data_IF_457554275841
#
_entry.id   IF_457554275841
#
_cell.length_a   1.000
_cell.length_b   1.000
_cell.length_c   1.000
_cell.angle_alpha   90.00
_cell.angle_beta   90.00
_cell.angle_gamma   90.00
#
_symmetry.space_group_name_H-M   'P 1'
#
loop_
_entity.id
_entity.type
_entity.pdbx_description
1 polymer ?
#
# COMPACT_ATOMS: atom_id res chain seq x y z
N UNK A 1 -24.65 9.77 -0.16
CA UNK A 1 -23.91 9.52 1.19
C UNK A 1 -22.73 10.02 0.58
N UNK A 2 -21.68 10.12 1.41
CA UNK A 2 -20.21 10.95 1.08
C UNK A 2 -19.12 9.54 1.05
N UNK A 3 -18.50 10.18 -0.19
CA UNK A 3 -17.22 9.19 -0.40
C UNK A 3 -16.02 9.46 -0.14
N UNK A 4 -15.15 8.97 1.37
CA UNK A 4 -13.91 9.84 0.77
C UNK A 4 -13.19 9.39 -0.04
N UNK A 5 -12.51 9.96 -0.55
CA UNK A 5 -11.00 9.54 -1.47
C UNK A 5 -9.81 10.18 -0.94
N UNK A 6 -8.74 8.99 -0.95
CA UNK A 6 -7.48 9.27 -1.09
C UNK A 6 -7.01 8.75 -2.57
N UNK A 7 -5.14 9.54 -2.79
CA UNK A 7 -4.81 9.50 -3.71
C UNK A 7 -3.31 9.19 -3.28
N UNK A 8 -2.33 8.23 -3.86
CA UNK A 8 -0.86 7.87 -3.59
C UNK A 8 -0.68 7.72 -5.44
N UNK A 9 0.39 8.88 -5.09
CA UNK A 9 1.24 8.51 -6.58
C UNK A 9 2.42 7.56 -6.28
N UNK A 10 2.91 6.66 -6.60
CA UNK A 10 4.10 5.82 -6.67
C UNK A 10 5.16 6.27 -7.66
N UNK A 11 6.28 6.27 -7.18
CA UNK A 11 7.34 6.97 -7.48
C UNK A 11 8.66 5.87 -7.80
N UNK A 12 8.88 6.13 -9.06
CA UNK A 12 10.40 4.71 -9.24
C UNK A 12 11.18 5.75 -8.45
N UNK A 13 12.52 5.37 -7.75
CA UNK A 13 13.42 5.64 -7.53
C UNK A 13 14.65 5.59 -7.95
N UNK A 14 16.28 5.29 -8.08
CA UNK A 14 17.25 5.15 -8.61
C UNK A 14 17.59 3.57 -8.70
N UNK A 15 16.77 2.56 -8.14
CA UNK A 15 17.42 1.22 -7.79
C UNK A 15 16.09 0.62 -8.73
N UNK A 16 15.35 1.12 -8.43
CA UNK A 16 13.86 0.55 -9.33
C UNK A 16 13.29 1.12 -10.23
N UNK A 17 12.31 0.85 -11.34
CA UNK A 17 11.24 1.38 -12.08
C UNK A 17 9.92 1.36 -11.90
N UNK A 18 9.34 0.71 -10.77
CA UNK A 18 7.75 0.49 -10.39
C UNK A 18 7.47 2.16 -10.48
N UNK A 19 6.23 2.25 -10.67
CA UNK A 19 5.52 3.60 -10.73
C UNK A 19 3.86 3.25 -10.85
N UNK A 20 3.03 4.11 -10.80
CA UNK A 20 1.92 4.43 -10.56
C UNK A 20 1.23 5.30 -9.77
N UNK A 21 -0.56 5.20 -9.85
CA UNK A 21 -1.43 5.78 -9.16
C UNK A 21 -2.35 4.76 -8.43
N UNK A 22 -2.76 4.62 -7.46
CA UNK A 22 -3.65 4.16 -6.45
C UNK A 22 -4.60 5.10 -5.98
N UNK A 23 -5.95 4.56 -5.46
CA UNK A 23 -7.27 5.76 -5.10
C UNK A 23 -8.01 4.72 -4.41
N UNK A 24 -7.63 5.23 -3.01
CA UNK A 24 -8.54 4.62 -2.09
C UNK A 24 -10.09 5.32 -2.10
N UNK A 25 -10.81 4.27 -1.87
CA UNK A 25 -12.33 4.72 -1.49
C UNK A 25 -12.68 4.60 -0.81
N UNK A 26 -13.32 4.96 0.41
CA UNK A 26 -14.11 4.37 1.99
C UNK A 26 -15.59 5.18 1.30
N UNK A 27 -17.13 4.38 1.40
CA UNK A 27 -17.91 5.42 2.22
C UNK A 27 -18.67 5.98 3.22
N UNK A 28 -18.53 6.79 3.60
CA UNK A 28 -18.95 7.47 4.68
C UNK A 28 -19.91 7.62 5.78
N UNK A 29 -19.75 5.97 6.17
CA UNK A 29 -20.63 5.11 6.97
C UNK A 29 -19.83 4.52 8.13
N UNK A 30 -19.99 4.08 9.18
CA UNK A 30 -19.12 3.03 10.24
C UNK A 30 -18.91 1.82 9.88
N UNK A 31 -17.24 1.38 9.39
CA UNK A 31 -17.13 -0.36 8.77
C UNK A 31 -17.00 0.15 7.71
N UNK A 32 -17.28 0.60 6.89
CA UNK A 32 -17.17 0.53 5.33
C UNK A 32 -15.72 0.13 5.21
N UNK A 33 -15.58 -0.57 3.85
CA UNK A 33 -14.24 -0.80 3.78
C UNK A 33 -13.90 0.05 2.99
N UNK A 34 -12.32 -0.30 3.09
CA UNK A 34 -11.53 0.54 1.45
C UNK A 34 -11.37 -0.33 0.41
N UNK A 35 -12.09 0.62 -0.73
CA UNK A 35 -12.06 -0.33 -2.01
C UNK A 35 -10.31 0.19 -2.21
N UNK A 36 -9.50 -0.05 -3.01
CA UNK A 36 -8.24 0.55 -3.60
C UNK A 36 -8.42 -0.41 -4.92
N UNK A 37 -8.55 0.90 -6.13
CA UNK A 37 -7.82 0.51 -7.35
C UNK A 37 -7.01 1.71 -8.24
N UNK A 38 -6.19 0.94 -8.97
CA UNK A 38 -5.44 2.49 -9.78
C UNK A 38 -4.70 1.29 -10.47
N UNK A 39 -3.75 1.94 -11.33
CA UNK A 39 -2.80 1.21 -12.36
C UNK A 39 -1.13 1.47 -12.08
N UNK A 40 -0.35 0.17 -11.98
CA UNK A 40 0.91 -0.04 -11.92
C UNK A 40 1.41 -0.22 -12.95
N UNK A 41 3.06 0.38 -13.17
CA UNK A 41 3.38 0.01 -14.42
C UNK A 41 4.83 -0.57 -14.09
N UNK A 42 5.79 -0.70 -15.24
CA UNK A 42 6.82 -0.89 -14.79
C UNK A 42 7.46 -2.10 -13.81
N UNK A 43 6.35 -3.02 -13.25
CA UNK A 43 6.35 -4.24 -13.08
C UNK A 43 7.50 -5.30 -13.54
N UNK A 44 8.71 -5.51 -12.75
CA UNK A 44 9.08 -6.79 -13.01
C UNK A 44 8.02 -7.62 -13.43
N UNK A 45 8.25 -8.25 -14.82
CA UNK A 45 7.30 -9.34 -15.32
C UNK A 45 7.31 -10.62 -14.59
N UNK A 46 6.54 -11.57 -14.74
CA UNK A 46 6.67 -13.19 -14.17
C UNK A 46 7.05 -13.61 -12.69
N UNK A 47 7.33 -12.30 -12.01
CA UNK A 47 7.75 -12.67 -10.82
C UNK A 47 6.45 -12.59 -9.38
N UNK A 48 6.32 -13.81 -8.54
CA UNK A 48 5.10 -14.01 -7.73
C UNK A 48 4.99 -13.15 -6.73
N UNK A 49 5.93 -12.48 -6.45
CA UNK A 49 6.23 -11.87 -5.19
C UNK A 49 6.42 -10.07 -4.78
N UNK A 50 5.74 -9.51 -5.72
CA UNK A 50 5.36 -8.28 -5.20
C UNK A 50 4.38 -7.92 -4.25
N UNK A 51 4.94 -7.86 -3.08
CA UNK A 51 4.66 -7.89 -1.65
C UNK A 51 4.20 -6.49 -1.75
N UNK A 52 2.97 -5.90 -1.52
CA UNK A 52 2.02 -4.26 -1.34
C UNK A 52 1.67 -4.53 0.06
N UNK A 53 2.18 -2.63 -0.01
CA UNK A 53 2.23 -2.90 1.62
C UNK A 53 2.41 -1.39 2.60
N UNK A 54 1.41 -1.13 3.01
CA UNK A 54 0.83 0.64 3.29
C UNK A 54 2.50 0.85 4.51
N UNK A 55 3.14 1.72 4.35
CA UNK A 55 4.48 1.39 5.55
C UNK A 55 3.87 3.10 6.10
N UNK A 56 5.05 3.15 7.38
CA UNK A 56 4.90 4.43 8.57
C UNK A 56 4.84 5.03 8.12
N UNK A 57 5.36 5.69 7.15
CA UNK A 57 5.74 7.13 7.04
C UNK A 57 5.15 7.72 5.21
N UNK A 58 5.04 8.88 4.85
CA UNK A 58 4.92 8.67 3.26
C UNK A 58 6.10 9.83 3.04
N UNK A 59 6.48 9.53 2.12
CA UNK A 59 7.40 10.37 1.48
C UNK A 59 7.40 11.89 1.41
N UNK A 60 8.30 12.26 1.72
CA UNK A 60 8.28 13.87 0.86
C UNK A 60 8.30 14.25 -0.37
N UNK A 61 7.64 14.89 -0.66
CA UNK A 61 7.67 15.41 -2.70
C UNK A 61 9.24 16.06 -2.88
N UNK A 62 9.25 14.79 -4.11
CA UNK A 62 10.40 14.95 -4.69
C UNK A 62 11.93 13.86 -3.87
N UNK A 63 11.09 13.86 -2.68
CA UNK A 63 12.09 12.62 -2.07
C UNK A 63 11.87 11.37 -2.16
N UNK A 64 12.01 10.46 -2.98
CA UNK A 64 11.49 9.46 -3.33
C UNK A 64 12.77 7.94 -2.61
N UNK A 65 13.58 8.16 -1.42
CA UNK A 65 14.30 7.19 -1.11
C UNK A 65 13.27 6.12 -0.03
N UNK A 66 13.11 5.06 -0.76
CA UNK A 66 12.13 4.47 -0.19
C UNK A 66 12.91 3.77 1.12
N UNK A 67 13.74 3.74 1.43
CA UNK A 67 14.14 3.24 2.92
C UNK A 67 13.85 4.39 4.12
N UNK A 68 12.96 5.81 3.67
CA UNK A 68 12.67 6.41 4.33
C UNK A 68 11.37 6.38 4.80
N UNK A 69 10.62 5.30 4.24
CA UNK A 69 9.07 4.82 4.25
C UNK A 69 8.99 4.43 5.80
N UNK A 70 10.33 3.83 6.30
CA UNK A 70 10.24 3.02 7.50
C UNK A 70 9.52 1.31 7.37
N UNK A 71 9.11 0.84 8.39
CA UNK A 71 8.77 -0.53 8.66
C UNK A 71 6.54 -0.56 7.99
N UNK A 72 6.66 -1.67 8.23
CA UNK A 72 4.29 -1.63 7.56
C UNK A 72 4.05 -1.43 8.24
N UNK A 73 3.11 -0.67 8.48
CA UNK A 73 2.07 0.03 8.84
C UNK A 73 1.46 -0.95 9.84
N UNK A 74 1.84 -0.66 11.15
CA UNK A 74 1.20 -1.90 11.76
C UNK A 74 1.18 -1.44 13.83
N UNK A 75 -0.04 -0.60 13.90
CA UNK A 75 -0.58 0.29 14.46
C UNK A 75 -0.80 -0.72 15.81
N UNK A 76 -0.98 -2.06 15.65
CA UNK A 76 -1.75 -3.08 16.78
C UNK A 76 -0.77 -3.93 17.36
N UNK A 77 0.81 -4.16 16.41
CA UNK A 77 1.91 -4.13 16.82
C UNK A 77 1.72 -6.12 16.93
N UNK A 78 0.75 -6.34 15.81
CA UNK A 78 0.91 -7.82 15.04
C UNK A 78 1.99 -8.14 14.62
N UNK A 79 2.32 -9.61 13.70
CA UNK A 79 2.82 -10.20 13.47
C UNK A 79 2.73 -9.71 11.56
N UNK A 80 3.69 -9.62 10.57
CA UNK A 80 3.36 -10.11 9.49
C UNK A 80 2.74 -11.04 8.93
N UNK A 81 1.60 -10.77 7.92
CA UNK A 81 0.70 -11.59 7.48
C UNK A 81 0.31 -11.81 6.14
N UNK A 82 -0.91 -12.37 5.54
CA UNK A 82 -1.51 -12.23 4.32
C UNK A 82 -2.62 -11.13 4.81
N UNK A 83 -3.17 -10.69 3.59
CA UNK A 83 -4.17 -9.77 2.97
C UNK A 83 -5.85 -10.76 3.38
N UNK A 84 -5.92 -11.82 3.62
CA UNK A 84 -6.81 -12.70 4.39
C UNK A 84 -6.91 -13.15 6.01
N UNK A 85 -5.19 -13.05 6.44
CA UNK A 85 -5.33 -13.27 7.81
C UNK A 85 -6.43 -12.32 8.65
N UNK A 86 -6.02 -13.11 9.88
CA UNK A 86 -7.28 -11.72 10.95
C UNK A 86 -6.57 -11.15 11.25
N UNK A 87 -7.10 -10.12 11.82
CA UNK A 87 -6.37 -8.42 11.98
C UNK A 87 -5.62 -8.78 13.27
N UNK A 88 -5.53 -9.62 14.21
CA UNK A 88 -4.62 -9.70 14.85
C UNK A 88 -3.48 -10.45 14.46
N UNK A 89 -3.24 -10.85 12.79
CA UNK A 89 -2.48 -11.98 12.85
C UNK A 89 -1.29 -11.35 11.39
N UNK A 90 -1.77 -10.11 10.89
CA UNK A 90 -1.35 -9.45 10.19
C UNK A 90 -0.90 -7.63 9.93
N UNK A 91 -0.24 -6.94 9.77
CA UNK A 91 -0.10 -5.72 9.39
C UNK A 91 -1.41 -5.53 9.22
N UNK A 92 -1.70 -4.14 9.81
CA UNK A 92 -3.11 -3.57 8.96
C UNK A 92 -2.63 -3.15 7.25
N UNK A 93 -1.40 -2.82 7.33
CA UNK A 93 -0.94 -2.16 6.10
C UNK A 93 -0.23 -3.59 5.00
N UNK A 94 -0.15 -4.72 5.47
CA UNK A 94 -0.01 -5.76 4.91
C UNK A 94 -1.13 -6.40 3.29
N UNK A 95 -1.17 -5.81 2.31
CA UNK A 95 -2.54 -5.88 1.07
C UNK A 95 -2.01 -7.25 0.40
N UNK A 96 -1.03 -7.98 0.33
CA UNK A 96 -0.80 -9.14 -0.27
C UNK A 96 -0.13 -8.46 -1.55
N UNK A 97 0.15 -9.81 -2.74
CA UNK A 97 1.02 -9.88 -3.43
C UNK A 97 0.06 -8.95 -5.12
N UNK A 98 0.84 -8.43 -6.07
CA UNK A 98 0.50 -7.80 -7.22
C UNK A 98 1.24 -8.73 -8.27
N UNK A 99 0.51 -9.33 -9.10
CA UNK A 99 1.09 -10.36 -10.28
C UNK A 99 1.30 -9.84 -11.61
#
# INVERSE_FOLDING_TARGET
MRTWVARADLHADSSSLPAGTLIFTQADFLGSPVRVTGTLINLIPNTKYHGFHVHMFGLPNGEWNCSKAGDHWNPYSTIHGDRYDSIERRHVGDLGNIW
#
